data_IF_970057746981
#
_entry.id   IF_970057746981
#
_cell.length_a   1.000
_cell.length_b   1.000
_cell.length_c   1.000
_cell.angle_alpha   90.00
_cell.angle_beta   90.00
_cell.angle_gamma   90.00
#
_symmetry.space_group_name_H-M   'P 1'
#
loop_
_entity.id
_entity.type
_entity.pdbx_description
1 polymer ?
#
# COMPACT_ATOMS: atom_id res chain seq x y z
N UNK A 1 17.32 0.47 62.18
CA UNK A 1 17.18 -0.80 61.15
C UNK A 1 17.21 -0.89 60.15
N UNK A 2 18.04 -1.26 59.09
CA UNK A 2 18.55 -1.53 57.46
C UNK A 2 18.28 -3.37 57.72
N UNK A 3 18.52 -3.50 56.80
CA UNK A 3 18.16 -3.46 55.51
C UNK A 3 17.94 -4.56 54.78
N UNK A 4 17.35 -5.20 53.41
CA UNK A 4 17.92 -6.71 52.41
C UNK A 4 16.07 -6.51 51.77
N UNK A 5 16.49 -5.73 50.93
CA UNK A 5 17.01 -7.20 49.57
C UNK A 5 15.86 -7.58 48.93
N UNK A 6 15.48 -7.27 47.43
CA UNK A 6 16.57 -7.80 46.29
C UNK A 6 15.85 -7.40 45.37
N UNK A 7 16.76 -6.87 43.74
CA UNK A 7 17.45 -7.27 43.08
C UNK A 7 17.43 -6.03 42.65
N UNK A 8 17.96 -4.26 42.28
CA UNK A 8 19.06 -4.92 40.84
C UNK A 8 18.97 -4.75 39.55
N UNK A 9 19.32 -4.62 38.73
CA UNK A 9 20.34 -3.92 38.12
C UNK A 9 20.24 -2.46 37.05
N UNK A 10 20.67 -1.23 37.12
CA UNK A 10 21.39 -1.06 36.15
C UNK A 10 20.98 -0.80 34.46
N UNK A 11 20.57 0.33 33.60
CA UNK A 11 21.71 1.56 33.77
C UNK A 11 21.33 2.50 33.08
N UNK A 12 22.16 3.68 33.38
CA UNK A 12 22.44 5.35 33.08
C UNK A 12 22.99 4.68 31.22
N UNK A 13 22.14 5.42 30.19
CA UNK A 13 22.86 5.93 28.99
C UNK A 13 22.07 7.42 29.25
N UNK A 14 23.11 8.55 29.18
CA UNK A 14 23.25 9.54 28.11
C UNK A 14 22.75 9.75 27.26
N UNK A 15 22.27 11.25 27.05
CA UNK A 15 22.49 11.29 25.39
C UNK A 15 21.67 11.19 24.36
N UNK A 16 20.92 11.72 23.21
CA UNK A 16 20.97 12.92 22.77
C UNK A 16 19.40 13.85 22.31
N UNK A 17 18.98 14.69 22.85
CA UNK A 17 18.23 15.28 22.32
C UNK A 17 18.62 15.92 21.11
N UNK A 18 17.94 15.45 19.80
CA UNK A 18 18.00 15.92 18.40
C UNK A 18 17.27 15.19 17.36
N UNK A 19 16.35 15.59 16.79
CA UNK A 19 15.75 15.20 15.84
C UNK A 19 14.41 13.79 15.18
N UNK A 20 13.57 14.20 15.98
CA UNK A 20 11.88 13.01 15.41
C UNK A 20 12.53 13.62 13.88
N UNK A 21 12.47 13.35 13.11
CA UNK A 21 12.20 12.83 11.46
C UNK A 21 11.95 11.03 11.89
N UNK A 22 10.73 10.88 12.50
CA UNK A 22 10.68 9.68 12.38
C UNK A 22 10.13 9.53 11.20
N UNK A 23 10.59 8.25 10.63
CA UNK A 23 10.48 7.61 8.93
C UNK A 23 8.63 8.03 9.01
N UNK A 24 8.71 8.62 8.10
CA UNK A 24 6.83 8.36 7.22
C UNK A 24 7.18 7.23 6.38
N UNK A 25 7.41 6.28 6.80
CA UNK A 25 7.21 4.49 6.53
C UNK A 25 5.81 4.37 6.78
N UNK A 26 4.73 4.97 6.30
CA UNK A 26 3.27 4.18 5.90
C UNK A 26 3.00 3.84 7.44
N UNK A 27 2.31 4.27 7.65
CA UNK A 27 0.78 4.38 8.63
C UNK A 27 0.01 3.46 7.48
N UNK A 28 0.15 2.69 6.97
CA UNK A 28 -1.05 2.00 5.47
C UNK A 28 -1.74 1.06 6.89
N UNK A 29 -3.01 1.29 7.16
CA UNK A 29 -3.75 0.58 7.45
C UNK A 29 -3.69 -0.53 6.32
N UNK A 30 -3.58 -1.86 6.54
CA UNK A 30 -2.99 -2.68 5.47
C UNK A 30 -3.76 -2.57 4.70
N UNK A 31 -3.29 -1.90 2.77
CA UNK A 31 -4.16 -1.92 1.97
C UNK A 31 -4.05 -3.48 1.13
N UNK A 32 -5.21 -4.08 0.72
CA UNK A 32 -5.14 -5.17 0.12
C UNK A 32 -4.83 -4.68 -1.43
N UNK A 33 -4.06 -5.57 -1.80
CA UNK A 33 -3.44 -5.36 -2.90
C UNK A 33 -2.96 -6.89 -3.82
N UNK A 34 -3.66 -7.09 -5.13
CA UNK A 34 -3.41 -8.21 -6.05
C UNK A 34 -2.61 -7.55 -7.34
N UNK A 35 -1.39 -9.01 -7.59
CA UNK A 35 -1.18 -8.31 -8.77
C UNK A 35 -1.13 -9.60 -9.77
N UNK A 36 -1.36 -9.54 -10.93
CA UNK A 36 -1.69 -10.17 -12.56
C UNK A 36 -1.15 -9.77 -13.80
N UNK A 37 -1.27 -10.69 -14.84
CA UNK A 37 -0.59 -10.25 -15.91
C UNK A 37 -1.81 -10.50 -16.66
N UNK A 38 -1.84 -9.70 -17.97
CA UNK A 38 -3.19 -9.64 -18.49
C UNK A 38 -2.35 -8.65 -19.89
N UNK A 39 -3.04 -9.52 -21.47
CA UNK A 39 -2.75 -8.82 -22.81
C UNK A 39 -1.52 -8.29 -23.11
N UNK A 40 -0.22 -9.12 -21.70
CA UNK A 40 0.96 -8.37 -21.89
C UNK A 40 1.22 -7.37 -20.90
N UNK A 41 0.53 -6.98 -20.22
CA UNK A 41 0.49 -6.50 -18.89
C UNK A 41 0.98 -6.36 -17.54
N UNK A 42 1.88 -6.20 -16.86
CA UNK A 42 1.62 -6.31 -15.29
C UNK A 42 0.50 -5.03 -14.85
N UNK A 43 -0.68 -5.93 -14.17
CA UNK A 43 -1.90 -5.00 -13.48
C UNK A 43 -1.73 -5.16 -11.63
N UNK A 44 -1.54 -4.07 -11.63
CA UNK A 44 -1.67 -4.06 -9.57
C UNK A 44 -3.14 -3.73 -8.96
N UNK A 45 -4.00 -4.18 -8.78
CA UNK A 45 -5.37 -3.46 -8.10
C UNK A 45 -4.87 -3.46 -6.73
N UNK A 46 -5.51 -2.28 -6.18
CA UNK A 46 -5.69 -1.91 -4.85
C UNK A 46 -6.72 -1.76 -4.05
N UNK A 47 -6.96 -1.97 -2.67
CA UNK A 47 -8.09 -1.36 -2.28
C UNK A 47 -7.36 -0.08 -1.53
N UNK A 48 -7.81 1.23 -1.17
CA UNK A 48 -7.38 2.25 -0.87
C UNK A 48 -8.43 2.78 0.27
N UNK A 49 -8.50 2.57 1.82
CA UNK A 49 -9.15 3.49 2.17
C UNK A 49 -9.63 4.84 2.35
N UNK A 50 -11.26 5.07 2.12
CA UNK A 50 -11.47 6.36 1.97
C UNK A 50 -11.60 6.90 2.86
N UNK A 51 -12.24 8.69 2.63
CA UNK A 51 -12.50 9.07 3.91
C UNK A 51 -14.18 8.76 4.39
N UNK A 52 -14.98 8.40 3.53
CA UNK A 52 -16.02 7.75 3.73
C UNK A 52 -15.99 6.60 4.46
N UNK A 53 -15.19 5.96 5.00
CA UNK A 53 -15.53 4.98 5.60
C UNK A 53 -15.77 3.83 4.74
N UNK A 54 -14.83 3.48 3.43
CA UNK A 54 -15.13 2.37 2.22
C UNK A 54 -13.83 2.58 1.79
N UNK A 55 -14.02 1.51 0.12
CA UNK A 55 -12.42 2.22 -0.11
C UNK A 55 -12.68 2.25 -1.65
N UNK A 56 -11.80 2.86 -2.12
CA UNK A 56 -11.39 3.34 -3.65
C UNK A 56 -10.81 1.89 -3.94
N UNK A 57 -11.36 1.45 -5.16
CA UNK A 57 -10.41 0.59 -6.46
C UNK A 57 -9.54 1.48 -7.21
N UNK A 58 -8.18 0.99 -6.37
CA UNK A 58 -7.09 1.53 -7.88
C UNK A 58 -6.53 0.75 -8.50
N UNK A 59 -6.04 0.98 -9.69
CA UNK A 59 -5.52 0.17 -10.64
C UNK A 59 -4.17 0.82 -11.32
N UNK A 60 -3.02 0.05 -11.19
CA UNK A 60 -1.30 0.57 -11.91
C UNK A 60 -1.54 -0.54 -13.18
N UNK A 61 -0.90 -0.34 -13.79
CA UNK A 61 -0.68 -0.74 -15.29
C UNK A 61 0.59 -0.81 -15.74
N UNK A 62 1.75 -1.83 -16.06
CA UNK A 62 2.89 -1.46 -16.83
C UNK A 62 3.18 -2.35 -17.71
N UNK A 63 4.03 -2.50 -18.53
CA UNK A 63 4.55 -3.51 -19.56
C UNK A 63 5.14 -4.70 -18.58
N UNK A 64 4.75 -5.95 -19.02
CA UNK A 64 5.48 -6.88 -18.33
C UNK A 64 6.70 -6.77 -19.20
N UNK A 65 7.29 -6.51 -19.99
CA UNK A 65 8.48 -6.74 -20.36
C UNK A 65 9.36 -6.16 -20.26
N UNK A 66 9.93 -5.05 -19.60
CA UNK A 66 11.26 -4.77 -18.65
C UNK A 66 11.85 -3.47 -18.86
N UNK A 67 11.23 -2.35 -19.12
CA UNK A 67 11.92 -1.40 -18.37
C UNK A 67 11.30 -0.53 -17.56
N UNK A 68 12.05 -0.41 -16.17
CA UNK A 68 11.44 0.12 -15.16
C UNK A 68 11.17 1.74 -14.82
N UNK A 69 10.05 1.81 -15.66
CA UNK A 69 9.86 3.43 -16.41
C UNK A 69 8.52 3.98 -15.11
N UNK A 70 8.05 3.03 -14.21
CA UNK A 70 6.71 3.40 -13.35
C UNK A 70 5.77 2.71 -14.17
N UNK A 71 4.75 2.93 -13.53
CA UNK A 71 2.86 2.71 -14.21
C UNK A 71 2.66 3.30 -15.12
N UNK A 72 2.75 2.86 -16.50
CA UNK A 72 2.22 3.46 -17.50
C UNK A 72 0.78 3.73 -17.85
N UNK A 73 0.03 3.36 -16.96
CA UNK A 73 -1.29 4.03 -16.82
C UNK A 73 -1.79 3.66 -15.12
N UNK A 74 -2.43 4.87 -14.45
CA UNK A 74 -2.98 5.04 -12.96
C UNK A 74 -4.24 5.20 -13.16
N UNK A 75 -5.44 4.53 -12.77
CA UNK A 75 -6.67 5.18 -12.36
C UNK A 75 -7.48 4.36 -11.36
N UNK A 76 -8.33 5.37 -10.73
CA UNK A 76 -9.20 5.43 -9.91
C UNK A 76 -10.74 4.04 -10.32
N UNK A 77 -10.93 2.86 -10.24
CA UNK A 77 -12.04 2.23 -10.61
C UNK A 77 -13.52 2.70 -10.17
N UNK A 78 -12.97 3.22 -8.77
CA UNK A 78 -14.69 3.59 -7.85
C UNK A 78 -14.21 2.67 -6.91
N UNK A 79 -15.39 3.60 -5.90
CA UNK A 79 -15.61 3.12 -4.48
C UNK A 79 -16.57 2.26 -4.74
N UNK A 80 -16.09 1.05 -3.28
CA UNK A 80 -16.27 0.16 -3.01
C UNK A 80 -16.50 0.25 -1.32
N UNK A 81 -17.63 -0.77 -0.45
CA UNK A 81 -17.56 -1.22 0.67
C UNK A 81 -16.77 -1.72 1.69
N UNK A 82 -16.34 -2.45 0.65
CA UNK A 82 -15.10 -3.41 1.25
C UNK A 82 -14.07 -3.73 0.07
N UNK A 83 -12.71 -4.17 0.77
CA UNK A 83 -11.52 -4.36 -0.13
C UNK A 83 -11.44 -5.29 -0.94
N UNK A 84 -12.47 -6.41 -0.86
CA UNK A 84 -12.60 -7.53 -1.77
C UNK A 84 -13.43 -6.74 -2.85
N UNK A 85 -14.21 -5.69 -2.86
CA UNK A 85 -15.36 -5.45 -3.86
C UNK A 85 -14.47 -4.44 -4.42
N UNK A 86 -13.40 -3.76 -4.03
CA UNK A 86 -12.72 -2.89 -4.58
C UNK A 86 -11.55 -3.10 -5.42
N UNK A 87 -11.02 -3.92 -4.85
CA UNK A 87 -9.85 -4.78 -5.82
C UNK A 87 -10.89 -5.69 -7.03
N UNK A 88 -11.70 -6.13 -6.56
CA UNK A 88 -12.18 -6.59 -7.78
C UNK A 88 -13.04 -5.49 -8.94
N UNK A 89 -13.57 -4.58 -8.40
CA UNK A 89 -13.51 -3.70 -9.46
C UNK A 89 -12.70 -2.87 -9.90
N UNK A 90 -11.27 -2.84 -9.55
CA UNK A 90 -10.40 -2.46 -10.14
C UNK A 90 -9.62 -3.84 -10.97
N UNK A 91 -9.53 -4.73 -10.77
CA UNK A 91 -9.36 -5.71 -11.60
C UNK A 91 -10.31 -5.80 -13.02
N UNK A 92 -11.34 -5.64 -12.76
CA UNK A 92 -12.62 -5.40 -13.84
C UNK A 92 -12.03 -4.26 -15.01
N UNK A 93 -12.22 -3.36 -14.18
CA UNK A 93 -11.77 -2.12 -14.95
C UNK A 93 -10.20 -2.44 -15.70
N UNK A 94 -9.22 -2.93 -14.86
CA UNK A 94 -7.89 -2.74 -15.43
C UNK A 94 -8.18 -3.58 -16.50
N UNK A 95 -8.88 -4.76 -16.75
CA UNK A 95 -8.96 -5.32 -17.84
C UNK A 95 -9.50 -4.85 -19.31
N UNK A 96 -10.74 -4.01 -18.76
CA UNK A 96 -11.54 -3.16 -20.09
C UNK A 96 -10.29 -2.05 -20.29
N UNK A 97 -9.92 -1.47 -19.85
CA UNK A 97 -9.23 -0.83 -20.05
C UNK A 97 -7.82 -1.23 -21.40
N UNK A 98 -7.46 -2.47 -21.15
CA UNK A 98 -6.14 -2.82 -21.81
C UNK A 98 -6.85 -3.53 -22.96
N UNK A 99 -8.33 -4.04 -23.06
CA UNK A 99 -9.26 -4.63 -24.03
C UNK A 99 -9.36 -3.42 -25.31
N UNK A 100 -9.78 -2.00 -24.25
CA UNK A 100 -10.20 -1.41 -25.52
C UNK A 100 -9.26 -0.36 -25.52
N UNK A 101 -7.92 -0.54 -25.70
CA UNK A 101 -7.03 -0.42 -25.95
C UNK A 101 -6.07 1.30 -25.18
N UNK A 102 -6.67 1.24 -24.12
CA UNK A 102 -6.27 2.80 -23.08
C UNK A 102 -5.30 2.84 -23.01
N UNK A 103 -4.47 1.19 -22.61
CA UNK A 103 -3.34 1.36 -21.76
C UNK A 103 -2.09 1.70 -23.50
N UNK A 104 -1.40 2.25 -23.00
CA UNK A 104 -0.17 3.10 -24.29
C UNK A 104 0.61 3.90 -23.39
#
# INVERSE_FOLDING_TARGET
MSPAAALAYSEKRHHVAGGQAAGMSQAQGAAMERQFEYGGYLVVASAVPNAAGGFAGQMRIADAFGEPAGPTYEAIAGDAPTQEAAVALAEATAMRAIDAGEVR
#
